data_IF_238633414273
#
_entry.id   IF_238633414273
#
_cell.length_a   1.000
_cell.length_b   1.000
_cell.length_c   1.000
_cell.angle_alpha   90.00
_cell.angle_beta   90.00
_cell.angle_gamma   90.00
#
_symmetry.space_group_name_H-M   'P 1'
#
loop_
_entity.id
_entity.type
_entity.pdbx_description
1 polymer ?
#
# COMPACT_ATOMS: atom_id res chain seq x y z
N UNK A 1 -15.13 2.46 21.35
CA UNK A 1 -16.30 1.23 20.60
C UNK A 1 -15.41 1.13 20.02
N UNK A 2 -15.19 1.61 18.51
CA UNK A 2 -15.06 1.21 17.00
C UNK A 2 -13.78 0.81 17.07
N UNK A 3 -12.91 1.84 17.67
CA UNK A 3 -11.68 1.65 17.39
C UNK A 3 -10.72 -0.06 18.95
N UNK A 4 -11.57 0.05 19.34
CA UNK A 4 -11.56 -1.35 20.24
C UNK A 4 -11.99 -2.68 19.72
N UNK A 5 -13.30 -2.59 18.77
CA UNK A 5 -13.70 -3.50 18.12
C UNK A 5 -12.97 -3.73 16.97
N UNK A 6 -11.71 -2.95 15.89
CA UNK A 6 -11.08 -3.00 15.07
C UNK A 6 -10.00 -3.79 15.49
N UNK A 7 -9.56 -3.53 16.83
CA UNK A 7 -8.48 -3.86 17.52
C UNK A 7 -8.44 -5.56 17.64
N UNK A 8 -10.07 -5.67 18.36
CA UNK A 8 -10.58 -7.05 18.75
C UNK A 8 -10.27 -8.10 17.75
N UNK A 9 -11.23 -7.56 16.65
CA UNK A 9 -11.52 -8.08 15.45
C UNK A 9 -10.25 -8.68 14.85
N UNK A 10 -8.80 -7.53 14.43
CA UNK A 10 -7.61 -8.24 13.96
C UNK A 10 -6.30 -8.86 14.46
N UNK A 11 -6.52 -8.25 15.68
CA UNK A 11 -5.17 -8.29 17.16
C UNK A 11 -6.07 -9.44 18.19
N UNK A 12 -6.18 -11.07 17.86
CA UNK A 12 -6.48 -11.59 19.16
C UNK A 12 -5.93 -11.30 19.80
N UNK A 13 -6.53 -10.63 21.44
CA UNK A 13 -5.47 -11.31 22.61
C UNK A 13 -5.46 -9.75 23.15
N UNK A 14 -5.95 -8.63 22.61
CA UNK A 14 -6.75 -7.72 23.54
C UNK A 14 -7.86 -8.05 24.58
N UNK A 15 -8.17 -8.14 25.43
CA UNK A 15 -9.37 -8.47 26.54
C UNK A 15 -9.83 -7.06 26.93
N UNK A 16 -10.41 -6.45 26.11
CA UNK A 16 -11.18 -5.57 26.34
C UNK A 16 -12.45 -5.96 26.42
N UNK A 17 -13.28 -6.26 27.41
CA UNK A 17 -14.58 -5.74 27.36
C UNK A 17 -15.77 -5.11 26.26
N UNK A 18 -15.37 -4.98 25.03
CA UNK A 18 -16.39 -5.01 24.27
C UNK A 18 -17.71 -4.90 24.19
N UNK A 19 -18.08 -6.44 24.56
CA UNK A 19 -19.27 -6.83 25.05
C UNK A 19 -20.28 -6.55 25.78
N UNK A 20 -19.10 -5.47 27.10
CA UNK A 20 -20.18 -4.99 27.81
C UNK A 20 -20.75 -3.76 27.26
N UNK A 21 -19.59 -2.97 26.88
CA UNK A 21 -19.76 -1.51 26.14
C UNK A 21 -20.66 -1.56 25.36
N UNK A 22 -20.74 -3.05 23.90
CA UNK A 22 -21.74 -3.25 23.06
C UNK A 22 -22.89 -2.93 23.88
N UNK A 23 -23.13 -3.80 24.23
CA UNK A 23 -24.88 -4.35 25.79
C UNK A 23 -25.30 -2.82 25.96
N UNK A 24 -24.17 -2.17 26.64
CA UNK A 24 -25.06 -1.18 26.63
C UNK A 24 -25.09 0.12 25.93
N UNK A 25 -24.41 0.77 24.34
CA UNK A 25 -24.74 0.79 23.62
C UNK A 25 -25.79 -0.04 22.79
N UNK A 26 -26.21 -0.66 22.93
CA UNK A 26 -27.61 -1.30 21.95
C UNK A 26 -28.75 -0.90 22.89
N UNK A 27 -28.47 -0.94 24.23
CA UNK A 27 -29.87 -0.76 24.93
C UNK A 27 -30.31 1.11 25.30
N UNK A 28 -29.03 1.98 24.80
CA UNK A 28 -28.96 3.20 24.65
C UNK A 28 -29.47 3.47 23.13
N UNK A 29 -29.30 2.80 21.92
CA UNK A 29 -29.82 3.29 21.06
C UNK A 29 -31.18 2.40 20.57
N UNK A 30 -31.37 1.10 21.77
CA UNK A 30 -32.86 0.54 21.52
C UNK A 30 -34.14 1.93 20.97
N UNK A 31 -34.60 1.43 19.88
CA UNK A 31 -35.84 2.61 19.22
C UNK A 31 -35.27 4.00 19.10
N UNK A 32 -34.32 4.24 19.05
CA UNK A 32 -33.48 5.60 18.03
C UNK A 32 -33.50 5.25 16.79
N UNK A 33 -34.53 5.95 16.14
CA UNK A 33 -33.88 6.07 14.61
C UNK A 33 -33.40 7.62 13.96
N UNK A 34 -31.85 7.05 13.87
CA UNK A 34 -31.04 8.00 12.84
C UNK A 34 -30.03 7.69 12.26
N UNK A 35 -30.08 7.89 11.18
CA UNK A 35 -28.88 7.68 10.00
C UNK A 35 -27.92 7.07 10.25
N UNK A 36 -26.77 7.74 11.36
CA UNK A 36 -25.97 7.72 11.84
C UNK A 36 -25.67 6.66 13.02
N UNK A 37 -26.76 5.98 13.60
CA UNK A 37 -26.87 4.89 14.39
C UNK A 37 -27.35 3.98 13.97
N UNK A 38 -28.20 3.96 12.66
CA UNK A 38 -28.04 3.30 11.86
C UNK A 38 -26.52 1.84 10.81
N UNK A 39 -25.62 3.27 10.50
CA UNK A 39 -24.69 2.71 10.19
C UNK A 39 -23.51 1.95 11.74
N UNK A 40 -23.76 2.20 12.68
CA UNK A 40 -23.53 1.90 13.79
C UNK A 40 -23.66 0.17 13.89
N UNK A 41 -24.89 0.57 13.94
CA UNK A 41 -25.83 -1.05 13.67
C UNK A 41 -24.95 -1.99 12.86
N UNK A 42 -25.25 -1.27 11.55
CA UNK A 42 -24.26 -2.79 10.58
C UNK A 42 -23.24 -2.92 11.24
N UNK A 43 -22.12 -1.89 11.88
CA UNK A 43 -20.99 -2.01 12.03
C UNK A 43 -20.77 -3.12 12.70
N UNK A 44 -21.88 -3.22 13.81
CA UNK A 44 -21.56 -4.20 14.94
C UNK A 44 -22.49 -5.95 14.95
N UNK A 45 -23.00 -5.63 13.78
CA UNK A 45 -23.62 -6.94 13.15
C UNK A 45 -22.71 -7.42 12.08
N UNK A 46 -21.13 -7.21 12.14
CA UNK A 46 -20.66 -8.03 11.19
C UNK A 46 -20.00 -9.35 11.95
N UNK A 47 -20.16 -9.93 10.93
CA UNK A 47 -20.32 -11.75 11.12
C UNK A 47 -18.52 -12.23 10.62
N UNK A 48 -17.77 -12.96 11.33
CA UNK A 48 -16.69 -13.17 11.13
C UNK A 48 -16.64 -13.85 9.75
N UNK A 49 -17.61 -14.33 9.00
CA UNK A 49 -18.19 -15.45 8.03
C UNK A 49 -18.09 -14.09 7.02
N UNK A 50 -18.64 -13.23 6.96
CA UNK A 50 -19.26 -12.14 5.65
C UNK A 50 -18.71 -11.09 6.39
N UNK A 51 -17.48 -10.45 6.87
CA UNK A 51 -17.16 -9.01 6.86
C UNK A 51 -16.87 -8.34 5.93
N UNK A 52 -16.35 -9.06 4.93
CA UNK A 52 -15.93 -8.34 3.90
C UNK A 52 -17.10 -7.80 2.87
N UNK A 53 -18.29 -8.38 2.75
CA UNK A 53 -19.40 -7.69 2.13
C UNK A 53 -20.23 -7.02 3.21
N UNK A 54 -20.01 -7.37 4.19
CA UNK A 54 -20.63 -6.02 5.61
C UNK A 54 -20.32 -4.96 5.46
N UNK A 55 -19.01 -5.05 5.39
CA UNK A 55 -18.08 -3.54 4.86
C UNK A 55 -18.14 -2.76 3.81
N UNK A 56 -18.55 -3.85 2.30
CA UNK A 56 -18.96 -2.79 1.06
C UNK A 56 -20.33 -2.11 1.48
N UNK A 57 -21.15 -3.51 1.58
CA UNK A 57 -22.55 -2.83 2.25
C UNK A 57 -22.23 -1.63 3.05
N UNK A 58 -21.86 -1.48 4.35
CA UNK A 58 -21.59 0.00 5.39
C UNK A 58 -20.89 0.65 4.29
N UNK A 59 -20.20 0.95 3.59
CA UNK A 59 -19.05 1.95 2.76
C UNK A 59 -20.04 2.67 2.32
N UNK A 60 -21.03 1.94 1.50
CA UNK A 60 -22.09 2.21 -0.12
C UNK A 60 -23.47 2.66 1.17
N UNK A 61 -23.49 2.74 1.82
CA UNK A 61 -24.68 2.96 2.64
C UNK A 61 -24.45 4.36 3.56
N UNK A 62 -23.20 4.68 4.02
CA UNK A 62 -22.57 5.91 4.71
C UNK A 62 -22.71 6.91 3.48
N UNK A 63 -21.75 6.52 2.25
CA UNK A 63 -21.39 6.77 0.68
C UNK A 63 -22.69 7.56 0.30
N UNK A 64 -23.83 6.81 0.50
CA UNK A 64 -24.85 6.96 -0.52
C UNK A 64 -25.96 8.01 0.56
N UNK A 65 -25.83 7.60 1.83
CA UNK A 65 -26.32 8.46 3.01
C UNK A 65 -26.09 10.02 3.54
N UNK A 66 -24.86 10.21 2.99
CA UNK A 66 -23.86 11.12 3.70
C UNK A 66 -24.55 12.52 4.17
N UNK A 67 -25.60 12.99 3.38
CA UNK A 67 -25.69 14.49 3.53
C UNK A 67 -27.07 14.37 4.37
N UNK A 68 -27.13 12.73 4.54
CA UNK A 68 -28.03 12.88 6.02
C UNK A 68 -27.16 12.81 7.39
N UNK A 69 -26.15 13.27 8.06
CA UNK A 69 -25.23 13.07 8.92
C UNK A 69 -24.75 14.25 8.97
N UNK A 70 -24.77 15.16 10.46
CA UNK A 70 -23.96 15.70 10.39
C UNK A 70 -22.33 16.33 10.31
N UNK A 71 -21.49 17.23 10.33
CA UNK A 71 -20.26 17.06 10.41
C UNK A 71 -19.20 15.93 11.09
N UNK A 72 -19.83 16.04 12.35
CA UNK A 72 -19.10 15.07 13.64
C UNK A 72 -19.65 13.88 13.13
N UNK A 73 -20.41 13.56 12.39
CA UNK A 73 -20.92 12.44 12.37
C UNK A 73 -20.28 11.55 10.49
N UNK A 74 -20.08 12.23 10.14
CA UNK A 74 -19.48 11.92 8.80
C UNK A 74 -17.97 11.76 9.36
N UNK A 75 -17.36 13.05 9.83
CA UNK A 75 -15.84 12.23 10.16
C UNK A 75 -15.92 11.10 11.15
N UNK A 76 -16.89 10.62 12.32
CA UNK A 76 -16.25 9.34 12.51
C UNK A 76 -16.60 8.73 11.83
N UNK A 77 -17.32 8.04 11.23
CA UNK A 77 -18.04 6.99 10.29
C UNK A 77 -16.64 7.08 9.49
N UNK A 78 -16.38 7.87 8.06
CA UNK A 78 -15.52 8.26 7.03
C UNK A 78 -13.72 7.88 7.95
N UNK A 79 -13.61 8.02 9.05
CA UNK A 79 -12.16 7.76 9.95
C UNK A 79 -11.75 6.35 10.26
N UNK A 80 -13.19 5.63 10.92
CA UNK A 80 -13.66 4.16 11.29
C UNK A 80 -13.18 3.28 9.83
N UNK A 81 -14.23 4.18 8.64
CA UNK A 81 -13.73 3.37 7.66
C UNK A 81 -12.78 3.30 6.98
N UNK A 82 -12.28 4.23 6.88
CA UNK A 82 -10.41 4.26 6.26
C UNK A 82 -9.47 3.15 7.25
N UNK A 83 -10.04 3.06 8.92
CA UNK A 83 -9.28 2.22 9.34
C UNK A 83 -9.59 0.67 9.07
N UNK A 84 -10.89 0.23 8.87
CA UNK A 84 -11.39 -0.95 8.63
C UNK A 84 -10.90 -1.26 6.83
N UNK A 85 -10.74 -0.31 5.88
CA UNK A 85 -10.13 -0.45 4.66
C UNK A 85 -8.89 -0.73 4.86
N UNK A 86 -7.61 0.19 5.51
CA UNK A 86 -6.96 -0.49 5.66
C UNK A 86 -6.30 -1.83 6.07
N UNK A 87 -7.15 -2.36 6.92
CA UNK A 87 -7.29 -3.50 7.60
C UNK A 87 -7.40 -4.21 6.66
N UNK A 88 -8.71 -4.61 5.67
CA UNK A 88 -8.58 -5.41 4.57
C UNK A 88 -7.50 -5.93 3.58
N UNK A 89 -6.98 -4.22 3.15
CA UNK A 89 -5.74 -3.97 2.55
C UNK A 89 -4.73 -4.93 3.07
N UNK A 90 -4.20 -4.54 4.63
CA UNK A 90 -3.26 -5.50 5.15
C UNK A 90 -3.17 -7.09 5.10
N UNK A 91 -4.91 -7.50 5.59
CA UNK A 91 -4.94 -8.63 4.84
C UNK A 91 -5.34 -9.39 3.92
N UNK A 92 -5.23 -8.56 2.61
CA UNK A 92 -5.20 -8.71 1.04
C UNK A 92 -6.05 -8.90 0.85
N UNK A 93 -7.14 -8.80 1.41
CA UNK A 93 -9.02 -8.82 0.74
C UNK A 93 -9.49 -7.67 0.12
N UNK A 94 -8.75 -6.46 -0.26
CA UNK A 94 -9.00 -5.06 -0.57
C UNK A 94 -7.55 -4.59 -1.44
N UNK A 95 -7.38 -3.96 -2.85
CA UNK A 95 -6.83 -3.83 -3.39
C UNK A 95 -6.56 -1.95 -2.54
N UNK A 96 -5.17 -1.77 -2.70
CA UNK A 96 -4.97 0.19 -2.16
C UNK A 96 -5.65 0.78 -3.02
N UNK A 97 -6.16 0.97 -4.32
CA UNK A 97 -7.00 1.78 -4.50
C UNK A 97 -8.74 1.42 -4.28
N UNK A 98 -8.81 0.85 -3.53
CA UNK A 98 -10.30 0.73 -2.93
C UNK A 98 -10.31 1.70 -2.11
N UNK A 99 -9.25 2.37 -1.39
CA UNK A 99 -9.16 3.27 -0.23
C UNK A 99 -9.67 4.80 -0.72
N UNK A 100 -9.44 4.93 -1.78
CA UNK A 100 -8.94 6.14 -2.73
C UNK A 100 -10.47 7.10 -2.97
N UNK A 101 -11.66 6.48 -2.92
CA UNK A 101 -12.78 7.60 -2.66
C UNK A 101 -12.79 8.03 -1.28
N UNK A 102 -12.41 7.01 -0.33
CA UNK A 102 -12.49 7.29 1.22
C UNK A 102 -11.80 8.68 1.61
N UNK A 103 -10.25 8.40 1.22
CA UNK A 103 -9.47 9.53 1.05
C UNK A 103 -9.41 10.66 0.43
N UNK A 104 -10.10 10.96 -0.85
CA UNK A 104 -10.53 11.79 -1.44
C UNK A 104 -11.86 12.89 -0.68
N UNK A 105 -12.79 12.15 -0.02
CA UNK A 105 -13.81 12.47 0.32
C UNK A 105 -13.25 13.40 1.64
N UNK A 106 -12.23 12.36 2.49
CA UNK A 106 -11.34 12.78 3.74
C UNK A 106 -10.82 14.04 3.16
N UNK A 107 -10.23 14.46 1.82
CA UNK A 107 -9.15 15.56 1.74
C UNK A 107 -10.57 16.62 1.80
N UNK A 108 -11.51 16.49 0.81
CA UNK A 108 -12.52 17.25 0.72
C UNK A 108 -13.15 17.80 1.66
N UNK A 109 -13.37 17.21 3.09
CA UNK A 109 -14.10 17.80 3.96
C UNK A 109 -13.08 18.09 5.43
N UNK A 110 -11.61 17.90 4.89
CA UNK A 110 -10.99 18.14 5.26
C UNK A 110 -10.90 17.54 7.01
N UNK A 111 -11.48 16.20 6.90
CA UNK A 111 -11.03 14.99 7.78
C UNK A 111 -9.89 14.66 7.96
N UNK A 112 -8.83 14.61 7.03
CA UNK A 112 -7.90 13.77 6.69
C UNK A 112 -6.42 15.02 7.95
N UNK A 113 -7.14 16.21 7.77
CA UNK A 113 -5.94 17.34 8.30
C UNK A 113 -6.12 17.03 10.00
N UNK A 114 -5.22 16.75 10.83
CA UNK A 114 -4.65 17.18 11.59
C UNK A 114 -4.15 18.35 12.32
N UNK A 115 -5.01 19.27 12.76
CA UNK A 115 -4.23 20.77 12.95
C UNK A 115 -3.01 21.47 11.78
N UNK A 116 -4.53 20.84 11.03
CA UNK A 116 -4.36 21.72 9.02
C UNK A 116 -2.83 20.55 8.56
N UNK A 117 -2.31 19.49 9.07
CA UNK A 117 -1.75 18.51 9.04
C UNK A 117 -2.18 17.20 8.15
N UNK A 118 -1.48 16.70 7.17
CA UNK A 118 -1.68 15.27 6.60
C UNK A 118 -0.79 14.84 7.27
N UNK A 119 -0.75 13.32 8.07
CA UNK A 119 -0.11 12.25 8.25
C UNK A 119 1.23 11.90 7.39
N UNK A 120 2.03 11.92 7.88
CA UNK A 120 2.90 10.65 6.11
C UNK A 120 2.63 9.98 5.69
N UNK A 121 1.84 8.75 6.39
CA UNK A 121 0.91 7.50 6.04
C UNK A 121 -0.35 7.74 5.19
N UNK A 122 -1.28 8.92 5.43
CA UNK A 122 -1.76 9.41 4.58
C UNK A 122 -1.44 9.26 3.14
N UNK A 123 -0.46 10.66 3.27
CA UNK A 123 -0.08 11.23 2.25
C UNK A 123 0.47 10.45 1.34
N UNK A 124 1.27 8.74 1.54
CA UNK A 124 1.93 8.31 1.06
C UNK A 124 0.71 7.05 0.67
N UNK A 125 -0.18 7.44 1.30
CA UNK A 125 -0.95 5.67 0.39
C UNK A 125 -1.88 6.60 -0.09
N UNK A 126 -2.45 7.60 -0.48
CA UNK A 126 -3.17 8.53 -1.21
C UNK A 126 -2.31 8.27 -2.53
N UNK A 127 -1.11 8.76 -2.42
CA UNK A 127 -0.07 9.11 -3.64
C UNK A 127 -0.15 7.59 -4.09
N UNK A 128 0.20 6.26 -4.00
CA UNK A 128 0.56 5.31 -3.74
C UNK A 128 -0.94 4.57 -4.66
N UNK A 129 -2.20 4.93 -3.93
CA UNK A 129 -3.22 4.36 -4.55
C UNK A 129 -4.11 4.79 -5.87
N UNK A 130 -3.60 6.52 -5.70
CA UNK A 130 -4.22 7.09 -6.81
C UNK A 130 -2.94 6.18 -8.18
N UNK A 131 -1.66 6.31 -7.77
CA UNK A 131 -0.51 5.95 -8.62
C UNK A 131 -1.20 4.71 -9.55
N UNK A 132 -1.29 3.75 -8.71
CA UNK A 132 -1.59 2.68 -8.36
C UNK A 132 -3.16 2.51 -9.32
N UNK A 133 -3.87 3.27 -9.23
CA UNK A 133 -4.79 3.08 -9.90
C UNK A 133 -4.91 4.35 -11.66
N UNK A 134 -4.22 4.57 -11.82
CA UNK A 134 -3.58 5.36 -12.95
C UNK A 134 -4.42 6.82 -13.03
N UNK A 135 -5.05 7.78 -11.97
CA UNK A 135 -5.78 8.81 -12.07
C UNK A 135 -4.25 9.75 -11.92
N UNK A 136 -3.19 10.00 -12.49
CA UNK A 136 -2.32 10.72 -12.74
C UNK A 136 -2.49 12.01 -12.60
N UNK A 137 -3.57 12.87 -12.87
CA UNK A 137 -3.82 14.35 -13.08
C UNK A 137 -4.45 14.26 -11.35
N UNK A 138 -4.75 13.78 -10.67
CA UNK A 138 -5.43 13.78 -9.22
C UNK A 138 -4.30 13.94 -9.04
N UNK A 139 -3.31 12.83 -8.91
CA UNK A 139 -1.76 12.82 -8.39
C UNK A 139 -0.76 13.89 -8.05
N UNK A 140 -1.27 14.58 -9.66
CA UNK A 140 -0.25 15.78 -9.54
C UNK A 140 -1.00 16.91 -8.50
N UNK A 141 -2.41 17.20 -8.89
CA UNK A 141 -2.57 18.18 -8.23
C UNK A 141 -2.45 17.88 -6.73
N UNK A 142 -2.68 16.28 -6.23
CA UNK A 142 -2.79 16.39 -4.62
C UNK A 142 -1.22 16.64 -4.30
N UNK A 143 -0.22 16.41 -4.86
CA UNK A 143 1.02 16.59 -4.70
C UNK A 143 1.09 17.83 -4.19
N UNK A 144 0.91 18.54 -5.90
CA UNK A 144 1.14 20.04 -5.44
C UNK A 144 0.35 21.03 -4.15
N UNK A 145 -0.59 20.69 -4.25
CA UNK A 145 -1.57 21.11 -3.01
C UNK A 145 -1.35 20.75 -1.73
N UNK A 146 -1.56 19.54 -1.39
CA UNK A 146 -1.10 18.82 0.19
C UNK A 146 0.31 18.82 0.54
N UNK A 147 1.28 19.00 -0.30
CA UNK A 147 2.70 18.94 0.09
C UNK A 147 3.16 20.13 0.97
N UNK A 148 2.98 21.07 1.13
CA UNK A 148 2.58 21.78 2.29
C UNK A 148 1.99 21.98 3.10
N UNK A 149 1.19 20.76 3.65
CA UNK A 149 0.19 20.16 4.53
C UNK A 149 1.36 19.27 5.51
N UNK A 150 2.01 18.93 4.71
CA UNK A 150 2.97 16.97 5.48
C UNK A 150 3.60 18.40 6.93
N UNK A 151 4.17 17.85 7.33
CA UNK A 151 5.23 18.03 8.63
C UNK A 151 6.46 18.30 7.75
N UNK A 152 7.23 19.49 8.13
CA UNK A 152 8.36 20.50 7.75
C UNK A 152 9.26 19.87 7.32
N UNK A 153 9.75 19.20 8.38
CA UNK A 153 11.24 18.13 8.39
C UNK A 153 10.92 17.13 7.00
N UNK A 154 10.21 16.78 6.59
CA UNK A 154 9.88 15.89 5.79
C UNK A 154 8.75 15.97 4.35
N UNK A 155 8.28 17.23 4.26
CA UNK A 155 8.24 17.78 3.09
C UNK A 155 8.70 17.43 1.88
N UNK A 156 9.70 17.75 1.48
CA UNK A 156 10.78 17.64 0.62
C UNK A 156 11.00 16.03 0.52
N UNK A 157 11.39 14.92 1.43
CA UNK A 157 11.19 13.82 1.00
C UNK A 157 9.73 13.29 0.44
N UNK A 158 9.10 13.82 1.12
CA UNK A 158 7.59 13.59 0.44
C UNK A 158 7.24 13.49 -0.91
N UNK A 159 7.64 15.33 -1.20
CA UNK A 159 7.32 15.65 -2.16
C UNK A 159 8.07 14.61 -3.68
N UNK A 160 9.77 14.85 -3.47
CA UNK A 160 10.55 13.66 -4.39
C UNK A 160 10.05 12.85 -4.65
N UNK A 161 9.68 12.09 -3.35
CA UNK A 161 9.52 10.71 -3.36
C UNK A 161 8.00 10.27 -4.08
N UNK A 162 7.21 11.26 -4.35
CA UNK A 162 5.85 11.01 -4.53
C UNK A 162 6.08 11.18 -6.12
N UNK A 163 6.52 12.30 -6.57
CA UNK A 163 7.03 12.58 -7.70
C UNK A 163 7.64 11.58 -8.92
N UNK A 164 8.38 11.03 -7.81
CA UNK A 164 9.40 9.75 -8.28
C UNK A 164 8.73 8.52 -8.74
N UNK A 165 7.95 8.17 -7.45
CA UNK A 165 6.46 7.25 -7.50
C UNK A 165 5.80 7.65 -8.31
N UNK A 166 5.21 8.70 -8.82
CA UNK A 166 3.92 9.31 -10.25
C UNK A 166 5.12 8.71 -11.77
N UNK A 167 6.06 9.36 -11.91
CA UNK A 167 6.90 9.04 -12.84
C UNK A 167 7.21 7.40 -12.83
N UNK A 168 7.34 6.60 -12.22
CA UNK A 168 7.61 5.24 -12.70
C UNK A 168 6.17 4.46 -12.92
N UNK A 169 4.73 4.91 -12.15
CA UNK A 169 3.61 4.23 -12.39
C UNK A 169 3.18 4.89 -14.11
N UNK A 170 3.67 6.54 -14.34
CA UNK A 170 3.81 6.45 -15.93
C UNK A 170 4.60 5.92 -16.89
N UNK A 171 5.70 5.03 -16.28
CA UNK A 171 5.86 4.07 -17.60
C UNK A 171 7.30 4.76 -17.31
N UNK A 172 7.54 6.50 -17.00
CA UNK A 172 9.11 7.17 -17.61
C UNK A 172 9.66 6.80 -16.37
N UNK A 173 10.61 5.62 -16.98
CA UNK A 173 11.59 5.25 -15.58
C UNK A 173 12.92 6.07 -15.23
N UNK A 174 13.18 6.77 -16.49
CA UNK A 174 14.62 7.90 -16.60
C UNK A 174 14.45 8.65 -15.80
N UNK A 175 13.03 9.30 -15.49
CA UNK A 175 13.26 10.59 -15.19
C UNK A 175 12.57 10.25 -13.56
N UNK A 176 12.11 8.72 -12.92
CA UNK A 176 12.03 8.30 -11.81
C UNK A 176 12.98 8.01 -11.36
N UNK A 177 14.13 7.69 -12.11
CA UNK A 177 15.78 7.67 -11.82
C UNK A 177 16.29 8.62 -11.50
N UNK A 178 16.20 9.78 -12.26
CA UNK A 178 16.53 11.29 -11.98
C UNK A 178 16.24 11.61 -10.96
N UNK A 179 14.75 11.98 -10.39
CA UNK A 179 14.77 12.38 -9.15
C UNK A 179 15.13 11.74 -8.39
N UNK A 180 14.98 9.96 -8.01
CA UNK A 180 15.79 9.51 -7.10
C UNK A 180 16.98 9.41 -6.42
N UNK A 181 18.00 9.80 -7.77
CA UNK A 181 19.48 10.31 -7.98
C UNK A 181 19.66 11.90 -7.16
N UNK A 182 19.29 12.55 -7.81
CA UNK A 182 18.78 13.91 -7.21
C UNK A 182 18.89 14.21 -5.47
N UNK A 183 18.25 13.55 -5.50
CA UNK A 183 17.62 13.60 -4.05
C UNK A 183 17.46 12.72 -3.55
N UNK A 184 18.45 13.05 -2.38
CA UNK A 184 18.73 12.66 -0.70
C UNK A 184 17.62 12.20 0.41
N UNK A 185 16.77 11.26 0.54
CA UNK A 185 15.77 11.24 1.42
C UNK A 185 16.71 11.11 2.94
N UNK A 186 15.90 11.97 3.83
CA UNK A 186 16.59 12.34 5.30
C UNK A 186 15.67 11.50 6.27
N UNK A 187 14.28 11.34 6.33
CA UNK A 187 13.38 10.92 6.85
C UNK A 187 13.67 8.94 6.81
N UNK A 188 13.85 8.35 8.23
CA UNK A 188 13.88 7.12 7.83
C UNK A 188 12.52 6.38 7.07
N UNK A 189 11.65 6.75 6.96
CA UNK A 189 10.95 6.01 6.25
C UNK A 189 11.10 6.29 4.88
N UNK A 190 11.02 7.70 4.19
CA UNK A 190 11.54 7.67 3.02
C UNK A 190 12.84 7.39 2.48
N UNK A 191 13.78 6.90 3.25
CA UNK A 191 15.27 6.22 3.47
C UNK A 191 14.65 4.71 2.77
N UNK A 192 13.62 3.93 3.56
CA UNK A 192 13.56 2.79 3.27
C UNK A 192 12.41 2.65 1.81
N UNK A 193 11.39 3.33 1.41
CA UNK A 193 10.56 3.20 0.57
C UNK A 193 11.39 3.82 -0.58
N UNK A 194 12.25 4.74 -0.53
CA UNK A 194 12.82 5.56 -2.01
C UNK A 194 13.64 3.88 -2.51
N UNK A 195 14.47 3.50 -1.48
CA UNK A 195 15.25 2.62 -1.78
C UNK A 195 14.47 1.16 -2.36
N UNK A 196 12.92 0.37 -2.15
CA UNK A 196 12.24 -0.24 -2.41
C UNK A 196 11.98 0.14 -4.17
N UNK A 197 11.81 1.54 -4.50
CA UNK A 197 10.97 2.45 -5.69
C UNK A 197 12.31 2.30 -6.95
N UNK A 198 13.97 2.89 -6.07
CA UNK A 198 15.48 2.30 -6.81
C UNK A 198 15.11 1.08 -7.36
N UNK A 199 14.88 -0.09 -6.43
CA UNK A 199 15.08 -1.48 -7.05
C UNK A 199 13.62 -1.86 -8.13
N UNK A 200 12.66 -1.18 -7.98
CA UNK A 200 11.79 -1.19 -8.82
C UNK A 200 12.10 -0.62 -10.47
N UNK A 201 12.38 0.50 -10.20
CA UNK A 201 13.15 1.16 -11.97
C UNK A 201 14.15 0.48 -12.06
N UNK A 202 15.15 0.56 -11.69
CA UNK A 202 15.92 -0.53 -11.85
C UNK A 202 16.04 -2.14 -12.63
N UNK A 203 14.72 -2.68 -11.68
CA UNK A 203 14.33 -4.22 -12.09
C UNK A 203 13.65 -3.75 -13.92
N UNK A 204 12.62 -2.82 -14.07
CA UNK A 204 11.80 -3.19 -14.80
C UNK A 204 13.22 -2.45 -16.19
N UNK A 205 13.98 -1.37 -15.55
CA UNK A 205 15.13 -1.04 -16.94
C UNK A 205 15.98 -1.93 -17.30
N UNK A 206 16.60 -2.98 -16.57
CA UNK A 206 16.90 -4.53 -16.65
C UNK A 206 15.62 -5.24 -17.50
N UNK A 207 14.33 -5.33 -17.24
CA UNK A 207 13.55 -6.43 -18.29
C UNK A 207 13.63 -5.54 -19.71
N UNK A 208 14.31 -4.33 -20.12
CA UNK A 208 13.93 -3.53 -21.32
C UNK A 208 15.20 -3.74 -21.70
N UNK A 209 16.61 -3.35 -21.34
CA UNK A 209 18.14 -3.46 -21.37
C UNK A 209 18.87 -3.97 -20.24
N UNK A 210 19.35 -5.12 -20.73
CA UNK A 210 20.56 -6.07 -20.11
C UNK A 210 21.37 -5.36 -20.11
N UNK A 211 21.71 -4.44 -20.58
CA UNK A 211 22.91 -3.39 -19.59
C UNK A 211 22.60 -2.77 -18.49
N UNK A 212 21.62 -2.76 -17.66
CA UNK A 212 20.98 -2.46 -16.54
C UNK A 212 21.21 -3.49 -15.28
N UNK A 213 21.88 -5.07 -15.81
CA UNK A 213 22.09 -5.90 -14.80
C UNK A 213 22.86 -5.53 -13.50
N UNK A 214 24.03 -5.09 -14.23
CA UNK A 214 25.01 -4.69 -13.26
C UNK A 214 24.79 -3.72 -12.15
N UNK A 215 23.90 -2.74 -12.47
CA UNK A 215 23.13 -1.72 -11.89
C UNK A 215 22.48 -2.21 -10.57
N UNK A 216 21.26 -2.76 -11.47
CA UNK A 216 20.11 -3.90 -10.17
C UNK A 216 21.26 -4.81 -9.33
N UNK A 217 21.98 -5.28 -10.09
CA UNK A 217 22.88 -6.11 -9.12
C UNK A 217 23.71 -5.64 -7.81
N UNK A 218 24.31 -4.34 -8.15
CA UNK A 218 25.10 -3.96 -7.64
C UNK A 218 23.78 -3.34 -6.43
N UNK A 219 22.87 -2.70 -6.73
CA UNK A 219 21.79 -1.83 -6.19
C UNK A 219 21.16 -2.93 -4.68
N UNK A 220 20.85 -4.14 -5.18
CA UNK A 220 20.84 -4.87 -4.48
C UNK A 220 21.54 -5.40 -2.85
N UNK A 221 22.77 -5.08 -3.47
CA UNK A 221 24.12 -5.28 -2.87
C UNK A 221 24.38 -4.48 -1.33
N UNK A 222 24.05 -3.22 -1.90
CA UNK A 222 23.92 -1.87 -1.13
C UNK A 222 22.55 -1.63 -0.33
N UNK A 223 21.48 -2.42 -0.96
CA UNK A 223 20.40 -2.41 0.00
C UNK A 223 20.51 -3.17 0.78
N UNK A 224 20.66 -4.12 1.10
CA UNK A 224 20.86 -5.43 1.80
C UNK A 224 22.17 -4.77 2.72
N UNK A 225 23.30 -4.25 2.34
CA UNK A 225 24.40 -3.91 3.46
C UNK A 225 23.49 -2.19 4.05
N UNK A 226 22.68 -2.06 3.13
CA UNK A 226 22.53 -0.33 4.43
C UNK A 226 20.94 -1.25 5.20
N UNK A 227 20.33 -2.19 5.10
CA UNK A 227 19.24 -2.77 5.92
C UNK A 227 20.26 -3.12 7.04
N UNK A 228 21.24 -3.71 6.83
CA UNK A 228 21.75 -4.58 8.33
C UNK A 228 22.74 -3.71 8.44
N UNK A 229 23.11 -2.66 8.83
CA UNK A 229 23.53 -1.23 9.20
C UNK A 229 22.78 -0.28 10.07
N UNK A 230 21.59 -0.04 8.98
CA UNK A 230 20.38 0.93 9.36
C UNK A 230 20.19 0.44 11.05
N UNK A 231 19.51 1.14 11.94
CA UNK A 231 19.21 1.65 13.37
C UNK A 231 18.23 1.42 14.02
N UNK A 232 17.03 2.84 13.15
CA UNK A 232 16.23 3.14 13.87
C UNK A 232 14.83 2.21 13.50
N UNK A 233 15.18 1.01 12.27
CA UNK A 233 14.17 0.31 12.26
C UNK A 233 14.58 -0.77 12.98
N UNK A 234 13.22 -1.62 14.13
CA UNK A 234 13.55 -2.71 14.19
C UNK A 234 13.78 -4.17 13.55
N UNK A 235 13.96 -4.71 13.86
CA UNK A 235 14.44 -6.26 13.24
C UNK A 235 13.46 -6.94 12.21
N UNK A 236 11.90 -6.83 13.01
CA UNK A 236 10.56 -7.40 12.41
C UNK A 236 10.35 -6.09 11.30
N UNK A 237 10.33 -4.90 11.22
CA UNK A 237 10.21 -4.04 10.39
C UNK A 237 11.07 -4.21 9.00
N UNK A 238 12.07 -3.92 9.26
CA UNK A 238 13.13 -4.46 7.93
C UNK A 238 13.14 -5.32 7.42
N UNK A 239 12.69 -6.76 8.23
CA UNK A 239 12.47 -8.26 8.12
C UNK A 239 11.48 -8.07 6.26
N UNK A 240 10.40 -7.03 5.91
CA UNK A 240 9.55 -7.46 5.18
C UNK A 240 10.67 -6.98 4.10
N UNK A 241 11.43 -5.91 3.92
CA UNK A 241 11.94 -4.95 3.07
C UNK A 241 13.35 -5.90 2.81
N UNK A 242 14.19 -6.41 3.66
CA UNK A 242 14.94 -7.50 3.56
C UNK A 242 14.71 -8.69 2.29
N UNK A 243 13.31 -9.34 2.62
CA UNK A 243 12.46 -10.23 2.09
C UNK A 243 12.57 -9.84 0.83
N UNK A 244 11.75 -8.39 0.04
CA UNK A 244 11.60 -8.19 -0.88
C UNK A 244 13.03 -8.17 -1.81
N UNK A 245 13.99 -7.43 -1.44
CA UNK A 245 15.73 -7.82 -2.08
C UNK A 245 15.85 -8.88 -2.58
N UNK A 246 15.46 -9.90 -1.31
CA UNK A 246 15.76 -11.60 -1.49
C UNK A 246 15.01 -12.51 -2.45
N UNK A 247 13.98 -12.10 -2.87
CA UNK A 247 12.90 -12.27 -4.09
C UNK A 247 13.10 -11.56 -4.98
N UNK A 248 13.52 -10.42 -4.95
CA UNK A 248 13.87 -9.57 -6.24
C UNK A 248 15.43 -9.94 -7.21
N UNK A 249 15.91 -10.67 -6.33
CA UNK A 249 17.26 -11.13 -6.82
C UNK A 249 17.30 -12.06 -7.27
N UNK A 250 16.80 -13.36 -7.16
CA UNK A 250 16.92 -15.05 -7.87
C UNK A 250 15.78 -14.46 -8.87
N UNK A 251 14.76 -13.56 -9.23
CA UNK A 251 13.63 -13.46 -10.21
C UNK A 251 14.43 -12.86 -11.00
N UNK A 252 15.46 -11.83 -11.26
CA UNK A 252 16.64 -11.04 -11.78
C UNK A 252 17.70 -11.82 -12.53
N UNK A 253 17.71 -12.91 -12.00
CA UNK A 253 18.90 -14.03 -12.00
C UNK A 253 18.48 -14.82 -12.90
N UNK A 254 17.25 -15.28 -12.77
CA UNK A 254 16.50 -16.18 -13.82
C UNK A 254 16.14 -15.66 -14.66
N UNK A 255 15.92 -14.10 -14.93
CA UNK A 255 15.67 -13.22 -16.30
C UNK A 255 17.37 -13.33 -16.91
N UNK A 256 18.23 -13.24 -16.36
CA UNK A 256 19.89 -13.00 -16.97
C UNK A 256 19.78 -14.71 -17.21
N UNK A 257 19.88 -15.63 -16.76
CA UNK A 257 20.53 -17.02 -16.92
C UNK A 257 19.22 -17.75 -17.85
N UNK A 258 20.21 -18.48 -18.75
CA UNK A 258 19.25 -19.43 -18.92
C UNK A 258 18.75 -20.60 -18.68
N UNK A 259 18.74 -20.92 -17.55
CA UNK A 259 18.83 -22.08 -16.84
C UNK A 259 17.38 -22.66 -16.50
N UNK A 260 17.51 -23.84 -16.87
CA UNK A 260 16.21 -24.77 -15.93
C UNK A 260 15.57 -24.59 -14.27
N UNK A 261 15.00 -23.20 -14.06
CA UNK A 261 14.41 -22.81 -12.63
C UNK A 261 13.48 -22.44 -12.28
N UNK A 262 12.15 -22.62 -13.88
CA UNK A 262 11.14 -22.19 -13.60
C UNK A 262 10.10 -22.50 -12.30
N UNK A 263 10.14 -23.49 -12.07
CA UNK A 263 9.47 -24.22 -10.97
C UNK A 263 10.20 -23.32 -9.29
N UNK A 264 11.04 -22.72 -9.32
CA UNK A 264 11.39 -22.55 -8.41
C UNK A 264 10.97 -20.86 -8.44
N UNK A 265 11.02 -20.18 -9.35
CA UNK A 265 10.66 -18.85 -9.48
C UNK A 265 9.13 -18.93 -9.07
N UNK A 266 8.21 -19.96 -9.69
CA UNK A 266 6.71 -20.39 -9.37
C UNK A 266 6.35 -20.18 -8.09
N UNK A 267 7.13 -20.80 -7.34
CA UNK A 267 7.02 -20.80 -6.19
C UNK A 267 7.67 -20.20 -4.85
N UNK A 268 8.09 -18.64 -5.33
CA UNK A 268 9.58 -17.94 -5.00
C UNK A 268 8.42 -17.02 -4.20
N UNK A 269 7.02 -17.00 -4.32
CA UNK A 269 6.01 -16.11 -3.35
C UNK A 269 5.07 -17.16 -2.70
N UNK A 270 5.41 -18.10 -2.72
CA UNK A 270 4.41 -18.89 -2.17
C UNK A 270 4.30 -19.15 -0.75
N UNK A 271 2.93 -18.24 0.16
CA UNK A 271 2.62 -18.62 1.46
C UNK A 271 3.82 -17.11 1.84
N UNK A 272 4.26 -16.38 1.24
CA UNK A 272 4.96 -15.26 1.64
C UNK A 272 3.72 -14.02 2.01
N UNK A 273 3.39 -13.63 3.06
CA UNK A 273 2.92 -12.75 4.02
C UNK A 273 3.63 -11.47 4.30
N UNK A 274 4.83 -11.49 4.78
CA UNK A 274 5.28 -10.19 4.76
C UNK A 274 6.73 -9.71 4.27
N UNK A 275 6.32 -9.64 3.20
CA UNK A 275 7.32 -8.85 2.20
C UNK A 275 6.44 -7.37 1.75
N UNK A 276 7.62 -6.67 1.79
CA UNK A 276 7.12 -4.93 0.88
C UNK A 276 6.80 -5.39 -0.45
N UNK A 277 6.12 -4.66 -0.77
CA UNK A 277 5.64 -4.49 -2.75
C UNK A 277 5.09 -6.23 -2.99
N UNK A 278 4.29 -6.32 -2.19
CA UNK A 278 3.81 -8.33 -2.85
C UNK A 278 2.88 -8.14 -4.29
N UNK A 279 2.59 -7.03 -4.08
CA UNK A 279 1.47 -6.99 -5.70
C UNK A 279 2.34 -6.66 -6.94
N UNK A 280 3.42 -5.69 -6.84
CA UNK A 280 4.65 -5.49 -7.59
C UNK A 280 5.46 -7.04 -8.03
N UNK A 281 6.09 -7.81 -6.74
CA UNK A 281 6.37 -9.03 -6.88
C UNK A 281 5.85 -9.88 -7.74
N UNK A 282 4.46 -9.83 -7.46
CA UNK A 282 3.24 -10.90 -8.32
C UNK A 282 3.42 -10.57 -9.79
N UNK A 283 2.94 -9.48 -10.14
CA UNK A 283 3.15 -8.88 -11.47
C UNK A 283 4.58 -8.96 -12.25
N UNK A 284 5.88 -8.81 -11.71
CA UNK A 284 6.75 -8.90 -11.89
C UNK A 284 7.30 -10.40 -12.14
N UNK A 285 7.17 -11.31 -11.12
CA UNK A 285 6.90 -12.82 -11.64
C UNK A 285 6.53 -13.29 -12.74
N UNK A 286 5.16 -12.99 -13.02
CA UNK A 286 4.23 -13.21 -13.83
C UNK A 286 5.17 -12.48 -15.38
N UNK A 287 5.86 -11.35 -15.79
CA UNK A 287 5.82 -10.62 -16.44
C UNK A 287 7.40 -11.14 -16.98
N UNK A 288 8.12 -11.69 -15.69
CA UNK A 288 9.94 -12.64 -15.92
C UNK A 288 9.86 -13.70 -17.09
N UNK A 289 8.43 -14.89 -16.20
CA UNK A 289 8.08 -15.80 -16.57
C UNK A 289 7.41 -15.64 -18.11
N UNK A 290 6.54 -14.60 -18.70
CA UNK A 290 6.10 -14.60 -19.63
C UNK A 290 7.31 -14.10 -20.92
N UNK A 291 8.16 -13.34 -20.50
CA UNK A 291 9.15 -12.89 -21.20
C UNK A 291 10.39 -13.80 -21.70
N UNK A 292 10.51 -15.25 -20.49
CA UNK A 292 11.23 -16.38 -20.67
C UNK A 292 10.55 -17.19 -21.71
N UNK A 293 9.14 -17.55 -21.42
CA UNK A 293 8.68 -18.08 -21.98
C UNK A 293 8.47 -18.00 -23.96
N UNK A 294 9.05 -16.41 -24.14
CA UNK A 294 8.51 -16.35 -25.86
C UNK A 294 9.98 -15.82 -26.18
N UNK A 295 11.32 -16.11 -25.24
CA UNK A 295 12.77 -16.48 -25.47
C UNK A 295 12.98 -17.80 -26.08
N UNK A 296 12.09 -18.61 -25.24
CA UNK A 296 12.31 -19.99 -25.65
C UNK A 296 12.50 -20.46 -27.16
N UNK A 297 13.09 -21.54 -27.99
CA UNK A 297 13.05 -21.46 -29.21
C UNK A 297 11.90 -22.74 -29.32
N UNK A 298 10.84 -22.37 -30.48
CA UNK A 298 10.21 -24.10 -30.71
C UNK A 298 10.97 -25.09 -31.09
N UNK A 299 11.10 -25.67 -30.52
CA UNK A 299 11.43 -27.58 -31.24
C UNK A 299 11.00 -27.13 -32.24
N UNK A 300 12.12 -27.51 -33.42
CA UNK A 300 12.34 -27.80 -34.36
C UNK A 300 11.68 -28.92 -34.91
N UNK A 301 10.24 -29.20 -35.97
CA UNK A 301 9.70 -30.33 -36.18
C UNK A 301 10.93 -31.24 -36.58
N UNK A 302 11.11 -32.57 -36.15
CA UNK A 302 12.53 -32.80 -36.76
C UNK A 302 12.22 -33.82 -38.08
N UNK A 303 13.34 -33.86 -38.59
CA UNK A 303 13.54 -33.84 -40.16
C UNK A 303 13.75 -35.86 -39.96
#
# INVERSE_FOLDING_TARGET
INEMMARNRLLRGEDHDVAAELKKWEAVGEGVQHPSIDLYRMRFAFLAENQLSQYWALRDAFLNNRGQHNEREQKLHLVSLLNDTMAFIKSGQLDITDSLPLYQLGLETGVLLHQGQLSRNTYTTIVIASNTKGTFDFTTHFIETYTAQVEKNIRNDCYNWARAHTAYWQQNLEECLAILKRHTFKAPYFQLIGRVLNTQVYFDLFLKDESYQRYLFSYFDTFEKWLGREKVWSKSAKASFLRFVQICRPLARYHADAGPETQKVEHLLRRERNVQALNWLKQKKEEVLRLKAGKTPRPEPGD
#
